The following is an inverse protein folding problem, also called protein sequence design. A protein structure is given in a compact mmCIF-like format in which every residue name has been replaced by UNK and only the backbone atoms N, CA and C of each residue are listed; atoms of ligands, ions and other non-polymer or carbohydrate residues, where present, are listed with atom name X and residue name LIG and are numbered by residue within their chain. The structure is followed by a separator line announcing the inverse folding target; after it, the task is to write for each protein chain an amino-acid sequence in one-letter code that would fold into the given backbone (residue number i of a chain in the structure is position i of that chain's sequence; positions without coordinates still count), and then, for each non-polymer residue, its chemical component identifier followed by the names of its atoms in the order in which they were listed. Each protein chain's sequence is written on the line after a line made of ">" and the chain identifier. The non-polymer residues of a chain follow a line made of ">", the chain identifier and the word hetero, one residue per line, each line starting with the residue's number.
data_IF_989625266334
#
_entry.id   IF_989625266334
#
_cell.length_a   1.000
_cell.length_b   1.000
_cell.length_c   1.000
_cell.angle_alpha   90.00
_cell.angle_beta   90.00
_cell.angle_gamma   90.00
#
_symmetry.space_group_name_H-M   'P 1'
#
loop_
_entity.id
_entity.type
_entity.pdbx_description
1 polymer ?
#
# COMPACT_ATOMS: atom_id res chain seq x y z
N UNK A 1 -1.10 -8.96 17.52
CA UNK A 1 -1.01 -7.50 17.82
C UNK A 1 -1.89 -7.00 18.45
N UNK A 2 -3.65 -7.10 18.44
CA UNK A 2 -4.25 -6.42 18.47
C UNK A 2 -4.34 -6.56 20.80
N UNK A 3 -4.42 -8.24 20.90
CA UNK A 3 -3.75 -8.17 22.36
C UNK A 3 -3.38 -7.48 23.28
N UNK A 4 -1.73 -7.30 22.60
CA UNK A 4 -1.06 -6.45 23.00
C UNK A 4 -1.41 -5.22 23.22
N UNK A 5 -1.75 -4.24 22.24
CA UNK A 5 -2.12 -2.74 22.36
C UNK A 5 -3.70 -2.99 23.73
N UNK A 6 -4.33 -3.63 23.39
CA UNK A 6 -5.74 -3.96 24.42
C UNK A 6 -4.82 -3.92 26.31
N UNK A 7 -4.38 -5.07 25.88
CA UNK A 7 -3.60 -4.87 27.51
C UNK A 7 -2.83 -3.69 27.99
N UNK A 8 -1.93 -2.98 27.10
CA UNK A 8 -1.07 -2.26 26.68
C UNK A 8 -1.73 -0.87 27.57
N UNK A 9 -2.73 -0.51 27.19
CA UNK A 9 -4.35 0.60 27.40
C UNK A 9 -4.67 -0.23 28.77
N UNK A 10 -4.64 -1.05 29.15
CA UNK A 10 -5.39 -1.66 30.30
C UNK A 10 -4.06 -1.49 31.66
N UNK A 11 -3.09 -1.43 31.30
CA UNK A 11 -1.94 -1.23 32.02
C UNK A 11 -1.61 0.58 32.09
N UNK A 12 -1.25 1.21 31.19
CA UNK A 12 -1.09 2.65 31.03
C UNK A 12 -2.40 3.59 31.93
N UNK A 13 -3.29 2.70 31.60
CA UNK A 13 -5.21 3.05 32.49
C UNK A 13 -5.34 4.46 31.71
N UNK A 14 -5.06 4.36 29.74
CA UNK A 14 -5.06 4.76 28.95
C UNK A 14 -6.58 4.88 28.12
N UNK A 15 -7.59 3.82 28.81
CA UNK A 15 -8.76 4.13 28.08
C UNK A 15 -9.98 5.36 28.13
N UNK A 16 -9.58 6.10 29.12
CA UNK A 16 -10.16 6.78 29.67
C UNK A 16 -9.91 8.54 29.29
N UNK A 17 -8.41 8.53 29.36
CA UNK A 17 -7.70 9.67 28.88
C UNK A 17 -7.32 10.19 27.76
N UNK A 18 -6.21 9.13 27.36
CA UNK A 18 -5.54 9.53 25.73
C UNK A 18 -6.32 8.39 24.62
N UNK A 19 -7.08 7.33 24.88
CA UNK A 19 -7.93 6.61 23.88
C UNK A 19 -9.10 7.16 23.49
N UNK A 20 -9.72 8.26 24.42
CA UNK A 20 -11.31 8.85 24.40
C UNK A 20 -10.61 10.12 23.58
N UNK A 21 -10.89 10.14 21.93
CA UNK A 21 -11.11 11.58 21.30
C UNK A 21 -12.21 11.59 21.19
N UNK A 22 -12.79 12.64 20.42
CA UNK A 22 -13.68 13.34 19.82
C UNK A 22 -13.67 12.66 18.10
N UNK A 23 -12.41 12.57 18.06
CA UNK A 23 -12.02 11.61 16.61
C UNK A 23 -12.62 10.39 16.18
N UNK A 24 -12.91 9.78 17.54
CA UNK A 24 -12.48 8.36 17.40
C UNK A 24 -13.26 7.41 16.61
N UNK A 25 -14.49 8.19 16.28
CA UNK A 25 -15.93 7.39 15.49
C UNK A 25 -15.01 7.90 13.84
N UNK A 26 -14.14 8.84 13.44
CA UNK A 26 -13.88 9.03 12.47
C UNK A 26 -12.41 8.10 11.85
N UNK A 27 -11.91 8.26 13.32
CA UNK A 27 -10.68 7.45 12.49
C UNK A 27 -11.02 5.93 12.76
N UNK A 28 -11.81 5.48 13.68
CA UNK A 28 -12.44 4.00 13.55
C UNK A 28 -13.02 3.40 11.61
N UNK A 29 -13.82 4.80 11.36
CA UNK A 29 -13.83 4.41 10.08
C UNK A 29 -13.46 4.58 8.74
N UNK A 30 -12.02 5.15 8.78
CA UNK A 30 -11.63 5.63 8.26
C UNK A 30 -10.32 4.01 7.99
N UNK A 31 -9.65 3.62 9.26
CA UNK A 31 -8.95 2.34 9.67
C UNK A 31 -9.79 1.40 9.07
N UNK A 32 -11.27 1.31 9.35
CA UNK A 32 -12.58 0.25 8.86
C UNK A 32 -12.37 0.20 7.31
N UNK A 33 -12.48 1.55 6.31
CA UNK A 33 -12.12 1.18 5.39
C UNK A 33 -10.69 1.09 4.55
N UNK A 34 -9.71 1.52 5.16
CA UNK A 34 -8.63 1.02 4.94
C UNK A 34 -8.41 -0.16 5.14
N UNK A 35 -8.79 -1.06 5.82
CA UNK A 35 -9.02 -2.82 6.40
C UNK A 35 -9.42 -3.39 5.04
N UNK A 36 -10.71 -2.90 4.71
CA UNK A 36 -11.72 -3.83 3.80
C UNK A 36 -11.33 -3.26 2.26
N UNK A 37 -10.50 -2.20 1.67
CA UNK A 37 -9.34 -2.17 0.60
C UNK A 37 -8.43 -3.03 1.05
N UNK A 38 -7.32 -2.86 2.19
CA UNK A 38 -6.31 -4.09 2.03
C UNK A 38 -6.62 -5.56 2.15
N UNK A 39 -8.12 -5.58 2.56
CA UNK A 39 -8.06 -7.42 2.33
C UNK A 39 -8.61 -7.42 1.06
N UNK A 40 -9.64 -6.54 0.26
CA UNK A 40 -9.48 -6.78 -0.59
C UNK A 40 -8.16 -7.11 -2.14
N UNK A 41 -7.40 -6.08 -1.76
CA UNK A 41 -5.89 -6.23 -2.70
C UNK A 41 -5.69 -7.46 -2.75
N UNK A 42 -5.45 -7.69 -0.95
CA UNK A 42 -4.66 -9.06 -1.26
C UNK A 42 -5.55 -10.16 -1.46
N UNK A 43 -6.81 -10.12 -1.16
CA UNK A 43 -7.53 -11.38 -2.03
C UNK A 43 -7.31 -11.75 -3.83
N UNK A 44 -7.38 -10.22 -4.06
CA UNK A 44 -7.05 -10.28 -5.57
C UNK A 44 -5.65 -11.12 -5.75
N UNK A 45 -4.64 -10.10 -5.14
CA UNK A 45 -3.28 -10.91 -5.12
C UNK A 45 -3.37 -11.98 -5.35
N UNK A 46 -3.91 -12.59 -3.45
CA UNK A 46 -3.47 -14.19 -3.91
C UNK A 46 -4.28 -15.31 -5.50
N UNK A 47 -5.61 -14.48 -5.31
CA UNK A 47 -6.22 -15.31 -6.87
C UNK A 47 -4.93 -15.06 -7.91
N UNK A 48 -4.77 -14.23 -8.20
CA UNK A 48 -3.98 -13.56 -9.12
C UNK A 48 -2.84 -14.15 -9.16
N UNK A 49 -1.78 -14.66 -8.31
CA UNK A 49 -0.75 -15.27 -8.14
C UNK A 49 -0.76 -16.40 -7.98
N UNK A 50 -2.01 -17.48 -7.32
CA UNK A 50 -2.84 -18.49 -7.79
C UNK A 50 -3.11 -18.64 -9.46
N UNK A 51 -3.15 -17.95 -9.95
CA UNK A 51 -3.74 -17.93 -11.94
C UNK A 51 -1.75 -17.70 -12.34
N UNK A 52 -1.24 -17.16 -11.64
CA UNK A 52 0.80 -17.22 -12.25
C UNK A 52 1.15 -18.77 -12.26
N UNK A 53 0.64 -19.39 -11.09
CA UNK A 53 1.27 -21.17 -11.38
C UNK A 53 2.70 -20.63 -10.55
N UNK A 54 3.87 -21.59 -10.67
CA UNK A 54 4.82 -21.92 -9.67
C UNK A 54 5.11 -19.92 -9.92
N UNK A 55 4.83 -19.19 -11.17
CA UNK A 55 6.02 -17.93 -10.86
C UNK A 55 5.11 -16.89 -10.33
N UNK A 56 3.91 -17.30 -9.40
CA UNK A 56 3.01 -16.19 -8.79
C UNK A 56 3.40 -15.59 -7.28
N UNK A 57 4.34 -16.58 -6.61
CA UNK A 57 5.16 -15.83 -4.99
C UNK A 57 6.25 -15.05 -5.60
N UNK A 58 7.03 -15.00 -6.59
CA UNK A 58 7.88 -14.33 -7.02
C UNK A 58 7.72 -13.21 -7.89
N UNK A 59 6.80 -13.21 -8.99
CA UNK A 59 6.36 -12.47 -10.47
C UNK A 59 5.35 -11.94 -9.84
N UNK A 60 4.29 -12.71 -9.58
CA UNK A 60 3.50 -11.94 -9.31
C UNK A 60 3.42 -11.21 -7.73
N UNK A 61 4.71 -11.61 -6.78
CA UNK A 61 4.49 -10.21 -5.74
C UNK A 61 5.75 -9.33 -5.83
N UNK A 62 5.85 -9.23 -7.21
CA UNK A 62 7.17 -7.88 -7.81
C UNK A 62 6.15 -7.45 -8.50
N UNK A 63 4.97 -7.53 -9.19
CA UNK A 63 4.06 -6.72 -9.78
C UNK A 63 3.14 -6.26 -8.55
N UNK A 64 2.69 -6.84 -8.07
CA UNK A 64 1.77 -6.41 -6.90
C UNK A 64 2.77 -5.25 -5.89
N UNK A 65 3.69 -5.44 -5.37
CA UNK A 65 4.32 -4.21 -4.77
C UNK A 65 4.73 -3.06 -5.48
N UNK A 66 5.21 -3.09 -6.46
CA UNK A 66 5.48 -2.13 -7.68
C UNK A 66 4.41 -1.22 -7.72
N UNK A 67 2.75 -1.85 -8.09
CA UNK A 67 1.76 -1.77 -8.02
C UNK A 67 1.47 -0.67 -6.84
N UNK A 68 1.48 -1.44 -5.66
CA UNK A 68 1.53 -0.24 -4.88
C UNK A 68 2.40 1.03 -4.94
N UNK A 69 3.21 0.86 -4.95
CA UNK A 69 4.61 2.07 -5.12
C UNK A 69 3.66 2.97 -5.60
N UNK A 70 3.63 2.60 -7.09
CA UNK A 70 3.18 3.21 -8.48
C UNK A 70 1.88 4.15 -8.48
N UNK A 71 0.96 3.72 -7.14
CA UNK A 71 -0.16 3.80 -7.27
C UNK A 71 -0.06 5.31 -5.51
N UNK A 72 1.22 4.91 -5.07
CA UNK A 72 1.21 6.07 -3.87
C UNK A 72 1.89 7.19 -4.46
N UNK A 73 2.58 7.05 -5.51
CA UNK A 73 3.40 8.40 -6.08
C UNK A 73 2.54 8.84 -6.98
N UNK A 74 1.46 8.18 -7.48
CA UNK A 74 0.44 8.70 -8.38
C UNK A 74 -0.55 9.39 -7.59
N UNK A 75 -1.18 8.79 -6.66
CA UNK A 75 -1.84 9.23 -5.49
C UNK A 75 -1.06 10.59 -5.05
N UNK A 76 0.04 10.92 -4.94
CA UNK A 76 1.31 11.92 -4.21
C UNK A 76 1.06 13.67 -4.91
N UNK A 77 1.21 12.69 -6.28
CA UNK A 77 0.47 13.63 -7.39
C UNK A 77 -0.40 14.64 -8.01
N UNK A 78 -1.19 13.53 -7.59
CA UNK A 78 -3.14 13.94 -7.65
C UNK A 78 -3.16 15.06 -6.50
N UNK A 79 -2.89 14.74 -5.43
CA UNK A 79 -3.20 15.28 -4.05
C UNK A 79 -2.13 16.50 -4.13
N UNK A 80 -1.18 16.68 -5.13
CA UNK A 80 -0.32 17.71 -5.19
C UNK A 80 0.80 18.07 -3.93
N UNK A 81 1.18 16.60 -3.27
CA UNK A 81 2.12 16.46 -2.38
C UNK A 81 3.39 17.47 -2.89
N UNK A 82 3.38 16.93 -4.30
CA UNK A 82 5.01 17.25 -4.85
C UNK A 82 5.19 18.49 -5.06
N UNK A 83 4.18 19.84 -5.18
CA UNK A 83 4.13 20.90 -5.86
C UNK A 83 5.47 21.81 -5.48
N UNK A 84 5.64 21.99 -3.79
CA UNK A 84 7.02 22.31 -3.05
C UNK A 84 8.18 21.76 -2.98
N UNK A 85 8.55 20.26 -3.65
CA UNK A 85 9.62 19.72 -4.02
C UNK A 85 10.55 20.11 -4.98
N UNK A 86 12.27 20.23 -4.80
CA UNK A 86 12.84 20.74 -5.76
C UNK A 86 12.65 20.04 -7.19
N UNK A 87 13.07 21.03 -8.02
CA UNK A 87 13.11 20.08 -9.79
C UNK A 87 13.87 18.95 -9.58
N UNK A 88 15.33 18.49 -8.77
CA UNK A 88 15.78 17.80 -8.73
C UNK A 88 14.88 16.33 -8.66
N UNK A 89 14.34 16.89 -6.91
CA UNK A 89 13.78 15.62 -6.19
C UNK A 89 12.57 14.87 -7.34
N UNK A 90 12.29 16.27 -7.80
CA UNK A 90 10.39 15.57 -9.18
C UNK A 90 11.23 15.03 -10.41
N UNK A 91 12.24 15.30 -10.81
CA UNK A 91 12.77 14.85 -11.67
C UNK A 91 13.35 13.20 -11.44
N UNK A 92 13.61 12.88 -10.20
CA UNK A 92 14.26 11.23 -9.76
C UNK A 92 12.44 10.87 -9.49
N UNK A 93 11.59 11.67 -8.69
CA UNK A 93 10.30 11.04 -8.75
C UNK A 93 9.71 10.24 -10.54
N UNK A 94 9.63 11.42 -11.16
CA UNK A 94 9.10 10.85 -12.56
C UNK A 94 9.92 9.79 -13.22
N UNK A 95 11.58 9.62 -13.04
CA UNK A 95 12.31 8.78 -13.63
C UNK A 95 12.46 7.19 -12.89
N UNK A 96 12.09 7.21 -11.55
CA UNK A 96 11.74 5.85 -10.82
C UNK A 96 10.59 5.23 -10.92
N UNK A 97 9.31 6.56 -11.44
CA UNK A 97 8.10 6.13 -11.64
C UNK A 97 8.10 5.36 -12.88
N UNK A 98 8.94 6.16 -14.09
CA UNK A 98 8.74 5.38 -15.46
C UNK A 98 9.52 4.44 -15.11
N UNK A 99 10.44 3.93 -14.53
CA UNK A 99 11.54 3.17 -14.61
C UNK A 99 10.70 1.75 -14.05
N UNK A 100 9.51 2.10 -12.91
CA UNK A 100 8.97 1.17 -12.13
C UNK A 100 7.91 0.83 -13.10
N UNK A 101 6.86 1.40 -13.89
CA UNK A 101 6.33 0.98 -14.56
C UNK A 101 6.71 0.00 -16.22
N UNK A 102 7.97 0.33 -16.11
CA UNK A 102 8.76 0.19 -17.54
C UNK A 102 8.87 -1.84 -17.12
N UNK A 103 9.75 -1.62 -15.71
CA UNK A 103 10.12 -2.94 -15.35
C UNK A 103 9.03 -4.08 -15.13
N UNK A 104 7.06 -3.64 -14.95
CA UNK A 104 6.34 -4.12 -14.46
C UNK A 104 5.95 -5.03 -16.20
N UNK A 105 6.12 -4.05 -16.89
CA UNK A 105 5.79 -4.68 -18.44
C UNK A 105 6.55 -5.58 -19.23
N UNK A 106 7.96 -5.32 -18.74
CA UNK A 106 8.98 -6.32 -18.89
C UNK A 106 8.52 -7.81 -18.30
N UNK A 107 8.49 -7.92 -17.06
CA UNK A 107 7.65 -8.92 -15.99
C UNK A 107 6.65 -9.37 -16.59
N UNK A 108 5.70 -8.68 -17.45
CA UNK A 108 4.44 -9.10 -17.51
C UNK A 108 4.44 -9.45 -18.93
N UNK A 109 5.00 -9.12 -19.75
CA UNK A 109 5.48 -9.78 -21.20
C UNK A 109 6.33 -11.14 -20.97
N UNK A 110 7.22 -11.33 -20.38
CA UNK A 110 8.01 -12.33 -20.12
C UNK A 110 7.54 -13.73 -19.26
N UNK A 111 6.38 -13.67 -18.55
CA UNK A 111 5.83 -14.50 -18.21
C UNK A 111 4.71 -14.95 -19.33
N UNK A 112 4.26 -13.72 -20.38
CA UNK A 112 3.71 -14.21 -21.12
C UNK A 112 3.55 -14.99 -22.53
N UNK A 113 5.21 -15.06 -22.49
CA UNK A 113 5.59 -16.00 -23.68
C UNK A 113 6.06 -17.19 -22.96
N UNK A 114 6.73 -17.33 -21.70
CA UNK A 114 6.81 -18.52 -21.28
C UNK A 114 5.74 -19.47 -20.76
#
# INVERSE_FOLDING_TARGET
>A
MTAYFLWQLSQKKAWGGEFKTPAFSKNFMLILIMAIFHYAASALFAFAAFKLGESGNTVGYAIFNTSCVVTAILSGIITKEWIKASGKAKSFLYFGLVCMVVGIVIVAYGNGIS
#
